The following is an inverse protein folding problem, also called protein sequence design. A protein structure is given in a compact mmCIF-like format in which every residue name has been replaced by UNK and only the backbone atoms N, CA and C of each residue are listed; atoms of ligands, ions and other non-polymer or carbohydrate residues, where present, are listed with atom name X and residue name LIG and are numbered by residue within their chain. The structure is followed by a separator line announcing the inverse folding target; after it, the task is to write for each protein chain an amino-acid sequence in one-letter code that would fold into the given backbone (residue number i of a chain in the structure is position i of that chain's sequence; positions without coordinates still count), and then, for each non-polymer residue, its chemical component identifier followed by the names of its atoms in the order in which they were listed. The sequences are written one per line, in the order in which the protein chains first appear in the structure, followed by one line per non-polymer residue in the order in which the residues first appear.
data_IF_155145766141
#
_entry.id   IF_155145766141
#
_cell.length_a   1.000
_cell.length_b   1.000
_cell.length_c   1.000
_cell.angle_alpha   90.00
_cell.angle_beta   90.00
_cell.angle_gamma   90.00
#
_symmetry.space_group_name_H-M   'P 1'
#
loop_
_entity.id
_entity.type
_entity.pdbx_description
1 polymer ?
#
# COMPACT_ATOMS: atom_id res chain seq x y z
N UNK A 1 -9.52 12.26 -13.79
CA UNK A 1 -7.86 11.69 -12.92
C UNK A 1 -7.54 12.79 -12.31
N UNK A 2 -7.70 14.15 -13.23
CA UNK A 2 -6.75 15.16 -12.35
C UNK A 2 -7.15 15.70 -11.31
N UNK A 3 -8.74 16.34 -11.53
CA UNK A 3 -9.72 16.27 -10.39
C UNK A 3 -9.76 15.58 -8.86
N UNK A 4 -9.72 13.83 -9.50
CA UNK A 4 -9.75 13.12 -8.38
C UNK A 4 -8.61 13.39 -6.90
N UNK A 5 -7.68 13.50 -8.18
CA UNK A 5 -5.88 13.24 -7.40
C UNK A 5 -6.03 14.93 -6.51
N UNK A 6 -6.45 15.97 -7.17
CA UNK A 6 -6.68 17.41 -6.81
C UNK A 6 -7.11 17.10 -5.27
N UNK A 7 -8.64 16.81 -5.35
CA UNK A 7 -9.19 15.91 -4.01
C UNK A 7 -8.98 15.38 -3.29
N UNK A 8 -7.96 13.94 -3.77
CA UNK A 8 -7.74 13.46 -2.87
C UNK A 8 -6.34 14.13 -1.84
N UNK A 9 -5.67 15.01 -2.56
CA UNK A 9 -4.63 15.56 -2.02
C UNK A 9 -5.07 16.85 -0.80
N UNK A 10 -6.21 17.50 -1.08
CA UNK A 10 -6.86 17.70 -0.33
C UNK A 10 -7.27 17.27 0.75
N UNK A 11 -7.60 15.71 0.87
CA UNK A 11 -8.12 14.85 2.21
C UNK A 11 -7.02 14.46 2.93
N UNK A 12 -5.98 14.42 1.95
CA UNK A 12 -4.52 14.07 2.40
C UNK A 12 -4.47 14.81 3.50
N UNK A 13 -4.19 16.19 2.47
CA UNK A 13 -3.57 17.47 3.74
C UNK A 13 -4.66 17.68 4.98
N UNK A 14 -5.62 17.08 4.99
CA UNK A 14 -6.84 17.36 6.17
C UNK A 14 -6.32 16.44 6.74
N UNK A 15 -6.10 15.01 6.56
CA UNK A 15 -5.94 13.74 7.36
C UNK A 15 -4.53 13.74 7.96
N UNK A 16 -3.58 14.60 7.51
CA UNK A 16 -2.07 14.75 7.62
C UNK A 16 -2.21 15.79 9.09
N UNK A 17 -2.73 17.14 8.44
CA UNK A 17 -3.54 18.33 10.07
C UNK A 17 -3.93 17.67 11.01
N UNK A 18 -4.98 17.17 10.71
CA UNK A 18 -5.63 16.33 12.17
C UNK A 18 -4.77 14.72 12.60
N UNK A 19 -3.45 14.60 12.09
CA UNK A 19 -2.79 13.38 12.69
C UNK A 19 -1.53 14.59 13.22
N UNK A 20 -1.00 15.69 12.81
CA UNK A 20 -0.28 16.39 13.31
C UNK A 20 -0.49 17.27 14.75
N UNK A 21 -1.91 17.38 14.60
CA UNK A 21 -2.72 18.18 15.50
C UNK A 21 -2.90 17.17 17.15
N UNK A 22 -3.00 15.90 16.68
CA UNK A 22 -2.88 14.46 17.38
C UNK A 22 -1.52 14.39 18.51
N UNK A 23 -0.65 14.35 17.33
CA UNK A 23 0.84 14.18 17.90
C UNK A 23 0.83 15.37 19.06
N UNK A 24 1.19 16.76 18.59
CA UNK A 24 1.22 17.82 19.27
C UNK A 24 -0.06 17.97 20.70
N UNK A 25 -0.94 17.57 20.77
CA UNK A 25 -1.84 17.06 22.12
C UNK A 25 -1.65 16.12 23.05
N UNK A 26 -0.62 14.84 22.20
CA UNK A 26 -0.38 14.23 22.98
C UNK A 26 1.71 14.22 23.48
N UNK A 27 1.66 15.32 23.27
CA UNK A 27 2.79 15.40 23.40
C UNK A 27 3.92 15.31 22.50
N UNK A 28 3.78 14.20 21.43
CA UNK A 28 4.78 13.72 20.32
C UNK A 28 4.90 15.17 19.00
N UNK A 29 5.53 16.12 19.81
CA UNK A 29 6.36 17.13 19.40
C UNK A 29 7.21 17.09 18.01
N UNK A 30 8.42 16.31 18.13
CA UNK A 30 8.87 15.61 16.40
C UNK A 30 8.41 14.63 15.52
N UNK A 31 7.31 13.93 15.98
CA UNK A 31 6.22 13.59 15.20
C UNK A 31 5.18 14.66 14.52
N UNK A 32 4.84 15.12 15.13
CA UNK A 32 4.45 16.64 14.55
C UNK A 32 5.16 17.38 13.92
N UNK A 33 6.43 17.50 14.07
CA UNK A 33 7.06 18.37 13.43
C UNK A 33 7.42 17.64 12.32
N UNK A 34 7.31 16.06 12.04
CA UNK A 34 8.27 15.25 10.83
C UNK A 34 6.82 15.30 9.83
N UNK A 35 5.55 15.23 10.45
CA UNK A 35 4.19 15.26 9.67
C UNK A 35 3.89 16.67 9.28
N UNK A 36 4.06 17.68 10.04
CA UNK A 36 4.48 19.01 8.79
C UNK A 36 5.11 19.24 8.11
N UNK A 37 6.60 18.54 8.04
CA UNK A 37 7.24 18.69 7.07
C UNK A 37 6.93 17.59 5.55
N UNK A 38 6.13 17.36 6.00
CA UNK A 38 5.39 15.74 4.46
C UNK A 38 5.25 16.41 3.00
N UNK A 39 5.33 16.54 2.80
CA UNK A 39 4.76 17.21 1.17
C UNK A 39 4.72 16.10 0.01
N UNK A 40 3.47 15.26 0.22
CA UNK A 40 3.50 13.86 -0.45
C UNK A 40 2.73 13.89 -1.50
N UNK A 41 1.98 14.71 -1.17
CA UNK A 41 0.95 15.39 -2.91
C UNK A 41 1.55 16.61 -3.41
N UNK A 42 1.77 16.72 -4.88
CA UNK A 42 1.60 17.98 -5.29
C UNK A 42 0.51 18.32 -5.86
N UNK A 43 -0.75 17.34 -5.97
CA UNK A 43 -1.64 17.35 -6.81
C UNK A 43 -1.98 17.45 -8.66
N UNK A 44 -1.01 17.03 -8.64
CA UNK A 44 -1.10 16.45 -10.77
C UNK A 44 -0.14 15.95 -10.63
N UNK A 45 0.02 14.84 -10.08
CA UNK A 45 0.68 13.25 -10.16
C UNK A 45 -0.05 12.71 -11.18
N UNK A 46 0.72 11.71 -12.24
CA UNK A 46 0.38 10.67 -12.61
C UNK A 46 -0.28 10.27 -11.87
N UNK A 47 -1.21 8.57 -12.54
CA UNK A 47 -1.95 7.38 -11.64
C UNK A 47 -0.41 6.79 -11.00
N UNK A 48 0.15 6.53 -11.86
CA UNK A 48 2.01 5.36 -11.60
C UNK A 48 2.25 6.31 -10.50
N UNK A 49 2.56 7.41 -10.36
CA UNK A 49 3.15 8.57 -9.39
C UNK A 49 2.72 8.53 -8.26
N UNK A 50 1.80 8.78 -8.48
CA UNK A 50 0.47 8.14 -7.01
C UNK A 50 0.91 7.13 -6.11
N UNK A 51 0.88 5.92 -6.97
CA UNK A 51 0.95 4.52 -6.52
C UNK A 51 2.43 4.72 -6.02
N UNK A 52 3.37 4.96 -6.47
CA UNK A 52 4.66 4.79 -6.52
C UNK A 52 4.98 5.88 -4.94
N UNK A 53 4.18 7.15 -4.88
CA UNK A 53 4.17 7.57 -3.83
C UNK A 53 3.50 7.17 -2.88
N UNK A 54 2.14 6.54 -2.52
CA UNK A 54 1.70 5.93 -1.36
C UNK A 54 2.13 4.73 -1.05
N UNK A 55 2.75 3.70 -1.68
CA UNK A 55 3.44 2.38 -1.83
C UNK A 55 4.70 2.37 -1.24
N UNK A 56 5.60 3.91 -0.91
CA UNK A 56 6.81 4.14 -0.74
C UNK A 56 7.28 3.95 0.52
N UNK A 57 7.72 3.87 1.53
CA UNK A 57 7.80 3.25 2.87
C UNK A 57 7.11 4.16 3.32
N UNK A 58 7.48 5.34 3.72
CA UNK A 58 6.57 6.42 3.88
C UNK A 58 5.12 6.92 3.80
N UNK A 59 4.77 6.20 2.40
CA UNK A 59 3.22 6.27 2.41
C UNK A 59 2.76 5.08 3.13
N UNK A 60 3.28 3.97 3.24
CA UNK A 60 3.14 2.80 3.45
C UNK A 60 2.77 2.96 5.17
N UNK A 61 3.50 3.78 5.89
CA UNK A 61 3.60 3.77 7.43
C UNK A 61 2.42 4.98 7.70
N UNK A 62 2.35 5.69 6.46
CA UNK A 62 1.14 7.27 6.85
C UNK A 62 -0.16 6.23 6.63
N UNK A 63 -0.12 5.54 5.54
CA UNK A 63 -1.62 4.81 5.52
C UNK A 63 -1.83 3.70 6.59
N UNK A 64 -0.86 2.65 7.39
CA UNK A 64 -1.22 2.30 8.30
C UNK A 64 -1.70 2.91 9.58
N UNK A 65 -0.68 3.87 9.82
CA UNK A 65 -1.25 4.65 11.20
C UNK A 65 -2.29 5.23 11.15
N UNK A 66 -2.77 6.13 10.01
CA UNK A 66 -3.65 6.66 10.15
C UNK A 66 -5.17 6.64 8.95
N UNK A 67 -4.77 5.30 8.77
CA UNK A 67 -5.87 4.88 8.17
C UNK A 67 -6.32 5.15 7.02
N UNK A 68 -5.28 6.40 6.37
CA UNK A 68 -6.08 7.27 4.94
C UNK A 68 -4.51 6.65 4.11
N UNK A 69 -5.57 6.44 2.88
CA UNK A 69 -6.77 6.44 2.15
C UNK A 69 -7.48 5.30 2.76
N UNK A 70 -8.75 5.83 3.17
CA UNK A 70 -9.73 4.35 3.38
C UNK A 70 -10.12 3.92 1.88
N UNK A 71 -10.73 2.87 2.35
CA UNK A 71 -10.96 1.81 1.10
C UNK A 71 -12.05 2.61 -0.28
N UNK A 72 -13.35 3.48 0.35
CA UNK A 72 -13.80 4.47 -0.90
C UNK A 72 -13.26 5.26 -1.44
N UNK A 73 -11.97 5.67 -0.75
CA UNK A 73 -11.19 7.01 -1.73
C UNK A 73 -10.39 5.94 -2.68
N UNK A 74 -9.52 4.55 -2.12
CA UNK A 74 -9.35 3.41 -3.11
C UNK A 74 -10.05 2.98 -4.27
N UNK A 75 -11.20 2.95 -4.28
CA UNK A 75 -12.19 2.75 -5.20
C UNK A 75 -12.47 3.69 -6.04
N UNK A 76 -12.19 5.26 -5.67
CA UNK A 76 -12.17 5.79 -6.62
C UNK A 76 -11.42 6.30 -7.75
N UNK A 77 -10.48 4.97 -7.56
CA UNK A 77 -9.19 4.65 -8.88
C UNK A 77 -9.62 3.25 -9.56
N UNK A 78 -10.26 3.02 -9.16
CA UNK A 78 -11.15 1.97 -10.20
C UNK A 78 -10.93 1.96 -11.42
N UNK A 79 -11.78 2.82 -12.02
CA UNK A 79 -11.83 3.21 -13.36
C UNK A 79 -10.54 4.01 -14.03
N UNK A 80 -9.75 4.17 -13.69
CA UNK A 80 -8.52 4.02 -13.88
C UNK A 80 -7.63 2.99 -14.14
N UNK A 81 -7.52 1.74 -14.07
CA UNK A 81 -6.80 0.54 -14.05
C UNK A 81 -5.49 1.01 -13.30
N UNK A 82 -6.02 0.70 -12.24
CA UNK A 82 -4.49 0.98 -11.32
C UNK A 82 -3.57 -0.60 -10.91
N UNK A 83 -4.65 -1.47 -11.53
CA UNK A 83 -3.50 -2.72 -11.46
C UNK A 83 -2.64 -2.81 -12.29
N UNK A 84 -2.25 -1.91 -13.71
CA UNK A 84 -1.32 -1.88 -14.67
C UNK A 84 -0.08 -1.37 -13.88
N UNK A 85 -0.46 -0.44 -12.44
CA UNK A 85 1.15 -0.29 -12.03
C UNK A 85 1.03 -1.14 -10.44
N UNK A 86 0.56 -2.42 -10.52
CA UNK A 86 0.62 -2.97 -9.64
C UNK A 86 -0.51 -3.25 -7.88
N UNK A 87 -1.57 -2.40 -8.81
CA UNK A 87 -2.44 -1.64 -7.15
C UNK A 87 -3.71 -2.38 -7.85
N UNK A 88 -4.18 -3.63 -6.90
CA UNK A 88 -5.26 -4.53 -7.21
C UNK A 88 -6.28 -3.87 -6.10
N UNK A 89 -7.40 -2.88 -6.43
CA UNK A 89 -8.45 -2.77 -5.85
C UNK A 89 -9.66 -3.62 -5.93
N UNK A 90 -10.46 -4.48 -5.00
CA UNK A 90 -11.60 -4.93 -5.21
C UNK A 90 -11.80 -6.43 -6.88
N UNK A 91 -10.54 -7.02 -6.70
CA UNK A 91 -10.20 -7.05 -8.47
C UNK A 91 -11.12 -8.49 -7.94
N UNK A 92 -11.51 -9.27 -6.57
CA UNK A 92 -11.96 -10.50 -6.22
C UNK A 92 -10.61 -11.73 -6.52
N UNK A 93 -10.69 -12.65 -7.12
CA UNK A 93 -9.83 -13.76 -7.43
C UNK A 93 -8.62 -13.63 -8.52
N UNK A 94 -7.58 -13.32 -7.89
CA UNK A 94 -6.42 -13.37 -9.32
C UNK A 94 -5.05 -14.25 -8.90
N UNK A 95 -4.51 -14.31 -9.78
CA UNK A 95 -3.45 -15.36 -9.58
C UNK A 95 -2.13 -14.74 -10.43
N UNK A 96 -0.90 -14.48 -9.37
CA UNK A 96 0.24 -13.92 -10.26
C UNK A 96 1.23 -14.76 -10.38
N UNK A 97 2.34 -14.34 -10.97
CA UNK A 97 4.02 -15.14 -11.04
C UNK A 97 5.13 -14.04 -11.04
N UNK A 98 5.77 -14.09 -10.37
CA UNK A 98 6.89 -13.35 -10.15
C UNK A 98 6.65 -11.54 -10.89
N UNK A 99 5.71 -10.96 -9.55
CA UNK A 99 5.11 -9.95 -10.01
C UNK A 99 5.53 -8.95 -8.58
N UNK A 100 6.79 -8.12 -8.67
CA UNK A 100 7.60 -7.36 -7.99
C UNK A 100 7.44 -6.64 -7.20
N UNK A 101 5.97 -5.54 -7.59
CA UNK A 101 5.13 -5.15 -6.23
C UNK A 101 4.16 -5.37 -6.41
N UNK A 102 3.44 -5.62 -5.47
CA UNK A 102 2.15 -6.00 -5.43
C UNK A 102 1.56 -5.47 -4.43
N UNK A 103 0.53 -4.59 -4.14
CA UNK A 103 -0.95 -3.77 -3.44
C UNK A 103 -2.45 -4.32 -3.77
N UNK A 104 -3.09 -5.78 -2.82
CA UNK A 104 -3.96 -5.98 -2.53
C UNK A 104 -4.89 -5.05 -2.00
N UNK A 105 -6.04 -4.42 -2.10
CA UNK A 105 -6.92 -3.36 -1.30
C UNK A 105 -7.92 -4.33 -1.29
N UNK A 106 -8.84 -4.51 -0.29
CA UNK A 106 -10.52 -4.37 -0.35
C UNK A 106 -10.59 -5.55 -0.79
N UNK A 107 -11.55 -6.15 -1.52
CA UNK A 107 -12.07 -7.42 -1.62
C UNK A 107 -11.49 -7.95 -3.20
N UNK A 108 -10.05 -7.97 -2.47
CA UNK A 108 -8.94 -8.92 -3.28
C UNK A 108 -8.40 -10.13 -2.65
N UNK A 109 -8.20 -11.28 -3.67
CA UNK A 109 -7.30 -12.66 -3.01
C UNK A 109 -6.76 -12.71 -4.07
N UNK A 110 -5.43 -12.54 -3.59
CA UNK A 110 -4.30 -13.03 -4.55
C UNK A 110 -3.95 -14.53 -4.43
N UNK A 111 -3.69 -15.42 -5.34
CA UNK A 111 -2.56 -16.50 -5.12
C UNK A 111 -0.80 -16.12 -5.64
N UNK A 112 -0.59 -15.87 -5.17
CA UNK A 112 0.89 -15.37 -6.14
C UNK A 112 2.28 -16.35 -5.69
N UNK A 113 2.80 -16.53 -6.30
CA UNK A 113 3.90 -17.33 -6.92
C UNK A 113 5.67 -16.95 -7.31
N UNK A 114 6.71 -17.44 -6.37
CA UNK A 114 8.26 -16.89 -6.48
C UNK A 114 8.30 -17.75 -6.30
N UNK A 115 9.55 -18.18 -7.65
CA UNK A 115 10.53 -18.74 -7.88
C UNK A 115 11.81 -18.47 -8.15
N UNK A 116 11.81 -16.57 -8.64
CA UNK A 116 13.30 -16.45 -9.07
C UNK A 116 13.41 -15.52 -7.89
N UNK A 117 15.15 -15.49 -8.34
CA UNK A 117 16.06 -14.79 -7.47
C UNK A 117 15.79 -13.59 -7.36
N UNK A 118 14.90 -12.87 -6.49
CA UNK A 118 15.24 -11.59 -6.71
C UNK A 118 14.30 -11.15 -4.96
N UNK A 119 13.66 -10.15 -4.52
CA UNK A 119 13.31 -9.20 -4.02
C UNK A 119 11.83 -8.37 -4.11
N UNK A 120 10.80 -9.15 -3.61
CA UNK A 120 9.71 -8.60 -4.02
C UNK A 120 8.58 -7.94 -2.65
N UNK A 121 7.90 -7.19 -3.30
CA UNK A 121 7.09 -6.48 -1.93
C UNK A 121 5.79 -6.77 -2.24
N UNK A 122 5.09 -7.15 -1.24
CA UNK A 122 3.23 -7.21 -1.14
C UNK A 122 2.86 -6.40 0.10
N UNK A 123 1.84 -5.59 -0.02
CA UNK A 123 1.27 -4.91 0.17
C UNK A 123 0.05 -5.38 0.38
N UNK A 124 -1.01 -5.31 1.28
CA UNK A 124 -2.40 -5.39 1.88
C UNK A 124 -3.13 -4.70 2.74
N UNK A 125 -4.36 -4.24 2.34
CA UNK A 125 -4.75 -3.20 2.93
C UNK A 125 -6.58 -3.67 2.49
N UNK A 126 -7.23 -3.13 4.24
CA UNK A 126 -8.77 -2.87 4.10
C UNK A 126 -9.37 -4.47 3.80
N UNK A 127 -8.68 -5.35 4.35
CA UNK A 127 -9.21 -6.85 4.17
C UNK A 127 -8.89 -7.57 3.17
N UNK A 128 -7.76 -7.42 2.17
CA UNK A 128 -7.23 -8.33 1.24
C UNK A 128 -6.82 -9.45 1.81
N UNK A 129 -6.30 -10.38 1.32
CA UNK A 129 -5.89 -11.53 0.86
C UNK A 129 -5.34 -12.14 0.67
N UNK A 130 -3.81 -12.70 0.85
CA UNK A 130 -3.16 -13.23 -0.39
C UNK A 130 -2.61 -14.62 0.47
N UNK A 131 -2.20 -15.39 -0.92
CA UNK A 131 -1.59 -17.16 -0.65
C UNK A 131 -0.16 -16.76 -1.43
N UNK A 132 0.86 -16.98 -0.21
CA UNK A 132 2.18 -16.54 -1.08
C UNK A 132 2.73 -18.09 -0.92
N UNK A 133 3.43 -18.43 -2.14
CA UNK A 133 4.39 -19.68 -2.78
C UNK A 133 5.46 -19.24 -3.25
N UNK A 134 6.75 -19.24 -2.45
CA UNK A 134 7.86 -18.78 -2.35
C UNK A 134 9.10 -20.14 -2.45
N UNK A 135 10.02 -20.01 -3.26
CA UNK A 135 10.83 -20.97 -3.36
C UNK A 135 11.97 -20.80 -4.09
N UNK A 136 12.81 -21.62 -4.10
CA UNK A 136 14.43 -21.15 -4.67
C UNK A 136 15.02 -20.00 -3.79
N UNK A 137 15.17 -19.05 -4.37
CA UNK A 137 16.15 -17.74 -3.87
C UNK A 137 14.78 -16.10 -3.42
N UNK A 138 13.68 -16.84 -3.78
CA UNK A 138 13.09 -15.45 -3.57
C UNK A 138 13.06 -15.03 -2.41
N UNK A 139 12.76 -13.75 -2.33
CA UNK A 139 12.36 -12.82 -0.96
C UNK A 139 11.29 -11.95 -0.90
N UNK A 140 10.38 -12.29 -0.38
CA UNK A 140 9.19 -11.34 -0.25
C UNK A 140 8.69 -10.33 1.19
N UNK A 141 9.44 -9.80 1.01
CA UNK A 141 8.85 -8.45 1.84
C UNK A 141 7.44 -8.29 1.88
N UNK A 142 6.30 -8.67 3.13
CA UNK A 142 5.27 -8.16 3.24
C UNK A 142 5.22 -7.08 4.52
N UNK A 143 4.06 -6.40 3.66
CA UNK A 143 3.56 -5.17 4.78
C UNK A 143 2.00 -5.27 4.73
N UNK A 144 1.41 -5.15 6.04
CA UNK A 144 -0.22 -5.70 6.28
C UNK A 144 -0.87 -4.75 6.77
N UNK A 145 -1.94 -4.41 6.76
CA UNK A 145 -3.20 -4.00 7.95
C UNK A 145 -3.78 -4.75 8.68
N UNK A 146 -4.18 -4.66 9.66
CA UNK A 146 -4.82 -5.36 11.18
C UNK A 146 -5.82 -6.67 10.49
N UNK A 147 -6.42 -5.67 9.45
CA UNK A 147 -7.89 -6.40 8.73
C UNK A 147 -7.57 -7.32 7.43
N UNK A 148 -6.17 -7.04 7.10
CA UNK A 148 -5.48 -7.99 6.18
C UNK A 148 -4.85 -9.31 6.59
N UNK A 149 -4.63 -10.59 5.87
CA UNK A 149 -4.44 -11.80 5.86
C UNK A 149 -3.13 -12.93 4.78
N UNK A 150 -2.57 -13.02 5.45
CA UNK A 150 -1.43 -13.78 4.07
C UNK A 150 -0.60 -14.82 5.05
N UNK A 151 -0.89 -16.20 4.61
CA UNK A 151 -0.58 -17.05 4.18
C UNK A 151 0.52 -17.84 3.09
N UNK A 152 1.19 -18.35 3.81
CA UNK A 152 2.55 -18.73 3.00
C UNK A 152 3.36 -20.16 2.80
N UNK A 153 3.49 -20.28 1.85
CA UNK A 153 4.24 -21.50 1.79
C UNK A 153 5.97 -21.33 1.31
N UNK A 154 7.45 -21.64 1.97
CA UNK A 154 8.64 -21.23 1.72
C UNK A 154 9.18 -22.14 1.56
N UNK A 155 9.56 -22.64 0.99
CA UNK A 155 10.61 -23.56 -0.11
C UNK A 155 11.85 -23.93 -0.51
N UNK A 156 13.31 -24.40 -0.42
CA UNK A 156 14.53 -24.23 -0.40
C UNK A 156 15.01 -22.91 0.46
N UNK A 157 15.81 -21.89 -0.07
CA UNK A 157 16.00 -20.92 0.62
C UNK A 157 15.28 -19.71 0.74
N UNK A 158 14.03 -19.44 0.37
CA UNK A 158 13.27 -18.62 -0.02
C UNK A 158 12.81 -17.65 1.22
N UNK A 159 12.74 -16.48 1.18
CA UNK A 159 12.34 -16.09 2.74
C UNK A 159 11.13 -15.01 2.45
N UNK A 160 9.79 -15.15 3.86
CA UNK A 160 8.84 -14.02 4.20
C UNK A 160 9.64 -13.40 4.73
N UNK A 161 10.16 -11.72 4.52
CA UNK A 161 9.99 -10.74 5.67
C UNK A 161 8.98 -10.02 5.97
N UNK A 162 8.87 -9.44 7.31
CA UNK A 162 7.66 -8.54 8.15
C UNK A 162 8.07 -7.25 8.40
#
# INVERSE_FOLDING_TARGET
MQALIKKIQGEWKAAKDAAQAQCTNNGRYEMAEKLGACDMFKGNETLEELIGMMFSPRGVEFMTTYNFPNLATFRRFKKYHPERFGAYIDCGKISLSEARKIFLIGDTTAELKYSQTAGNRLFLMCGANASVIASGYAVVKVEKDKDSEVNYIVQDNAKILW
#
